data_IF_383374735575
#
_entry.id   IF_383374735575
#
_cell.length_a   1.000
_cell.length_b   1.000
_cell.length_c   1.000
_cell.angle_alpha   90.00
_cell.angle_beta   90.00
_cell.angle_gamma   90.00
#
_symmetry.space_group_name_H-M   'P 1'
#
loop_
_entity.id
_entity.type
_entity.pdbx_description
1 polymer ?
#
# COMPACT_ATOMS: atom_id res chain seq x y z
N UNK A 1 9.31 -12.14 -47.26
CA UNK A 1 10.19 -12.04 -45.69
C UNK A 1 10.75 -10.74 -44.65
N UNK A 2 10.30 -9.86 -44.66
CA UNK A 2 10.25 -8.75 -43.88
C UNK A 2 11.18 -8.96 -42.82
N UNK A 3 12.07 -8.07 -43.21
CA UNK A 3 13.06 -8.15 -41.82
C UNK A 3 12.75 -7.23 -40.93
N UNK A 4 12.37 -7.88 -39.56
CA UNK A 4 12.85 -6.55 -37.96
C UNK A 4 13.82 -5.84 -37.87
N UNK A 5 13.53 -4.66 -38.30
CA UNK A 5 14.25 -3.46 -37.74
C UNK A 5 14.40 -3.36 -36.37
N UNK A 6 15.54 -3.64 -35.63
CA UNK A 6 15.69 -2.80 -34.69
C UNK A 6 15.52 -1.30 -34.39
N UNK A 7 14.55 -0.81 -33.78
CA UNK A 7 14.68 0.28 -33.73
C UNK A 7 16.00 1.08 -32.32
N UNK A 8 16.57 1.42 -32.71
CA UNK A 8 17.85 2.10 -31.78
C UNK A 8 17.03 3.25 -31.16
N UNK A 9 17.44 2.69 -29.52
CA UNK A 9 16.73 3.81 -28.74
C UNK A 9 17.48 4.92 -28.07
N UNK A 10 18.24 5.81 -29.31
CA UNK A 10 19.24 6.63 -28.92
C UNK A 10 18.41 7.57 -27.57
N UNK A 11 19.15 7.08 -25.95
CA UNK A 11 18.69 7.79 -25.14
C UNK A 11 19.03 9.82 -25.43
N UNK A 12 17.99 10.93 -25.46
CA UNK A 12 17.95 11.94 -25.10
C UNK A 12 16.97 11.80 -23.87
N UNK A 13 18.13 12.15 -22.43
CA UNK A 13 17.51 12.25 -21.38
C UNK A 13 16.74 13.75 -20.88
N UNK A 14 15.56 14.00 -21.34
CA UNK A 14 15.43 14.89 -20.81
C UNK A 14 15.41 15.67 -19.79
N UNK A 15 15.64 16.57 -19.54
CA UNK A 15 16.13 16.74 -18.04
C UNK A 15 14.49 17.16 -17.89
N UNK A 16 13.69 16.59 -16.93
CA UNK A 16 12.44 17.07 -15.80
C UNK A 16 12.84 18.35 -15.54
N UNK A 17 12.62 19.64 -16.45
CA UNK A 17 12.39 20.84 -16.13
C UNK A 17 10.50 21.47 -15.67
N UNK A 18 10.27 20.94 -14.71
CA UNK A 18 9.20 21.26 -14.01
C UNK A 18 8.47 22.84 -14.29
N UNK A 19 7.64 22.92 -15.19
CA UNK A 19 6.76 24.30 -15.52
C UNK A 19 5.51 23.82 -14.63
N UNK A 20 5.89 24.93 -13.65
CA UNK A 20 4.25 25.79 -13.28
C UNK A 20 3.22 26.02 -13.80
N UNK A 21 2.10 24.84 -14.48
CA UNK A 21 1.02 24.87 -15.55
C UNK A 21 0.48 24.17 -13.90
N UNK A 22 -1.20 24.82 -14.07
CA UNK A 22 -1.78 24.64 -12.80
C UNK A 22 -2.55 23.29 -13.17
N UNK A 23 -2.28 22.44 -13.64
CA UNK A 23 -3.31 21.16 -13.85
C UNK A 23 -1.87 20.08 -14.29
N UNK A 24 -1.42 19.64 -12.71
CA UNK A 24 -0.40 18.87 -12.69
C UNK A 24 -0.92 17.55 -12.49
N UNK A 25 -1.26 16.26 -13.09
CA UNK A 25 -0.92 15.18 -13.00
C UNK A 25 -0.84 14.50 -11.59
N UNK A 26 -0.08 14.73 -11.25
CA UNK A 26 0.60 14.66 -9.61
C UNK A 26 -0.45 15.00 -8.52
N UNK A 27 -1.57 15.53 -8.75
CA UNK A 27 -1.92 16.05 -7.52
C UNK A 27 -2.85 14.44 -7.62
N UNK A 28 -3.16 13.48 -7.90
CA UNK A 28 -3.84 12.59 -7.77
C UNK A 28 -2.99 11.50 -7.11
N UNK A 29 -2.03 11.93 -6.93
CA UNK A 29 -1.19 10.92 -6.52
C UNK A 29 -1.42 11.03 -4.34
N UNK A 30 -1.57 12.63 -4.05
CA UNK A 30 -1.46 12.86 -2.78
C UNK A 30 -2.19 12.25 -1.76
N UNK A 31 -1.79 10.88 -1.02
CA UNK A 31 -2.46 10.30 0.28
C UNK A 31 -2.56 11.08 1.15
N UNK A 32 -3.79 11.73 2.11
CA UNK A 32 -3.62 11.73 3.52
C UNK A 32 -4.81 10.88 4.53
N UNK A 33 -4.35 10.88 5.53
CA UNK A 33 -5.03 10.29 6.41
C UNK A 33 -5.94 10.53 7.37
N UNK A 34 -7.27 10.22 7.41
CA UNK A 34 -8.59 10.70 8.31
C UNK A 34 -8.74 9.45 9.44
N UNK A 35 -9.21 10.08 10.70
CA UNK A 35 -9.71 9.20 11.19
C UNK A 35 -11.13 9.07 11.27
N UNK A 36 -11.80 7.89 10.77
CA UNK A 36 -13.55 7.97 10.83
C UNK A 36 -13.82 8.05 11.99
N UNK A 37 -15.13 9.18 12.72
CA UNK A 37 -16.01 9.51 14.03
C UNK A 37 -16.30 8.75 14.44
N UNK A 38 -17.31 6.91 13.24
CA UNK A 38 -17.80 6.11 14.05
C UNK A 38 -16.81 4.70 14.16
N UNK A 39 -16.24 4.48 13.43
CA UNK A 39 -15.36 3.38 13.51
C UNK A 39 -13.88 3.71 14.10
N UNK A 40 -13.40 4.54 14.26
CA UNK A 40 -11.71 5.14 15.29
C UNK A 40 -10.72 4.25 14.02
N UNK A 41 -11.10 4.04 12.78
CA UNK A 41 -10.32 3.58 11.91
C UNK A 41 -9.35 4.79 10.60
N UNK A 42 -7.88 4.99 10.90
CA UNK A 42 -7.60 5.69 10.04
C UNK A 42 -8.48 4.78 8.53
N UNK A 43 -8.98 6.11 7.90
CA UNK A 43 -8.76 6.18 6.07
C UNK A 43 -7.92 6.46 5.40
N UNK A 44 -7.62 6.63 4.42
CA UNK A 44 -6.74 6.80 3.39
C UNK A 44 -7.49 7.54 2.18
N UNK A 45 -7.45 8.70 2.30
CA UNK A 45 -7.94 9.24 0.64
C UNK A 45 -6.80 9.91 -0.24
N UNK A 46 -7.70 10.46 -1.21
CA UNK A 46 -7.11 11.36 -1.84
C UNK A 46 -7.22 12.68 -2.16
N UNK A 47 -6.71 13.70 -2.41
CA UNK A 47 -6.87 15.34 -1.96
C UNK A 47 -7.98 15.65 -2.42
N UNK A 48 -8.60 15.07 -3.53
CA UNK A 48 -10.12 15.57 -4.04
C UNK A 48 -11.38 14.93 -3.24
N UNK A 49 -11.16 13.58 -2.67
CA UNK A 49 -12.01 13.51 -1.93
C UNK A 49 -12.91 13.80 -0.98
N UNK A 50 -14.12 14.23 -1.04
CA UNK A 50 -14.87 15.39 0.23
C UNK A 50 -15.33 14.14 1.37
N UNK A 51 -15.64 13.15 0.50
CA UNK A 51 -16.18 12.40 2.04
C UNK A 51 -16.28 11.23 1.81
N UNK A 52 -15.67 10.20 3.35
CA UNK A 52 -15.41 9.72 3.53
C UNK A 52 -16.12 7.88 2.57
N UNK A 53 -15.29 7.23 1.83
CA UNK A 53 -15.32 6.38 1.11
C UNK A 53 -16.26 5.26 1.61
N UNK A 54 -16.86 3.94 0.91
CA UNK A 54 -17.52 3.26 1.77
C UNK A 54 -16.73 2.38 2.33
N UNK A 55 -16.76 1.87 3.64
CA UNK A 55 -15.77 0.83 4.19
C UNK A 55 -16.14 0.22 5.68
N UNK A 56 -15.91 -0.68 6.13
CA UNK A 56 -15.93 -1.76 6.84
C UNK A 56 -16.17 -1.51 8.04
N UNK A 57 -16.91 -1.97 8.77
CA UNK A 57 -17.07 -1.88 10.40
C UNK A 57 -16.65 -3.28 10.76
N UNK A 58 -15.91 -3.79 11.45
CA UNK A 58 -15.33 -5.37 11.97
C UNK A 58 -15.98 -4.54 13.64
N UNK A 59 -17.01 -5.57 13.99
CA UNK A 59 -17.34 -5.90 15.26
C UNK A 59 -17.06 -6.24 16.40
N UNK A 60 -15.73 -7.30 15.79
CA UNK A 60 -14.39 -7.26 17.13
C UNK A 60 -13.48 -7.67 16.45
N UNK A 61 -12.01 -7.83 16.69
CA UNK A 61 -11.02 -8.39 16.27
C UNK A 61 -11.25 -9.49 15.99
N UNK A 62 -12.14 -10.63 16.90
CA UNK A 62 -12.08 -11.66 17.10
C UNK A 62 -13.61 -12.45 16.11
N UNK A 63 -13.94 -11.42 15.47
CA UNK A 63 -14.93 -11.72 14.34
C UNK A 63 -14.99 -11.29 12.85
N UNK A 64 -13.81 -11.37 12.11
CA UNK A 64 -13.22 -10.61 10.77
C UNK A 64 -14.16 -10.82 9.89
N UNK A 65 -15.09 -12.01 9.92
CA UNK A 65 -16.15 -11.76 8.80
C UNK A 65 -17.20 -11.67 8.75
N UNK A 66 -17.43 -10.80 10.22
CA UNK A 66 -19.10 -10.05 10.40
C UNK A 66 -18.90 -8.70 10.12
N UNK A 67 -18.09 -8.17 8.65
CA UNK A 67 -17.70 -7.17 8.07
C UNK A 67 -19.57 -6.66 7.83
N UNK A 68 -20.02 -5.38 8.20
CA UNK A 68 -21.17 -4.78 7.93
C UNK A 68 -20.57 -3.01 7.07
N UNK A 69 -21.07 -2.61 6.54
CA UNK A 69 -20.72 -1.00 6.13
C UNK A 69 -20.77 -0.36 6.91
N UNK A 70 -19.86 0.91 7.54
CA UNK A 70 -19.14 1.26 8.77
C UNK A 70 -20.36 2.43 8.48
N UNK A 71 -21.37 3.21 9.84
CA UNK A 71 -22.28 4.35 9.47
C UNK A 71 -21.19 5.65 9.10
N UNK A 72 -20.81 5.64 8.95
CA UNK A 72 -19.34 6.97 8.94
C UNK A 72 -19.60 6.72 7.38
N UNK A 73 -19.52 5.91 6.50
CA UNK A 73 -19.43 6.01 5.07
C UNK A 73 -20.11 7.07 4.63
N UNK A 74 -19.71 7.78 3.76
CA UNK A 74 -20.28 9.30 3.16
C UNK A 74 -20.53 10.32 3.74
N UNK A 75 -19.68 10.24 5.28
CA UNK A 75 -19.10 11.82 5.79
C UNK A 75 -18.58 12.39 5.36
N UNK A 76 -18.72 13.77 5.54
CA UNK A 76 -17.63 14.64 5.08
C UNK A 76 -16.48 14.53 5.77
N UNK A 77 -15.47 14.54 5.01
CA UNK A 77 -13.98 14.69 5.52
C UNK A 77 -13.43 15.51 6.75
N UNK A 78 -14.40 16.53 6.65
CA UNK A 78 -14.07 18.10 7.45
C UNK A 78 -14.46 17.35 8.80
N UNK A 79 -15.45 16.66 8.91
CA UNK A 79 -15.90 16.11 10.28
C UNK A 79 -15.13 15.08 11.06
N UNK A 80 -14.00 14.76 10.34
CA UNK A 80 -12.93 13.96 10.32
C UNK A 80 -11.31 14.80 11.22
N UNK A 81 -10.80 13.90 11.89
CA UNK A 81 -9.59 14.47 12.62
C UNK A 81 -8.35 13.83 11.95
N UNK A 82 -7.42 14.15 11.61
CA UNK A 82 -6.14 14.07 10.66
C UNK A 82 -5.68 12.61 11.33
N UNK A 83 -5.26 11.42 11.07
CA UNK A 83 -5.01 10.25 11.45
C UNK A 83 -3.52 10.38 12.50
N UNK A 84 -2.81 11.56 11.82
CA UNK A 84 -1.56 11.28 12.15
C UNK A 84 -1.00 11.89 13.43
N UNK A 85 -2.03 12.48 14.03
CA UNK A 85 -2.00 12.56 15.38
C UNK A 85 -2.06 11.72 17.00
N UNK A 86 -2.18 10.17 16.37
CA UNK A 86 -2.48 9.44 17.10
C UNK A 86 -1.59 7.52 17.10
N UNK A 87 -0.92 8.15 16.68
CA UNK A 87 -0.06 6.47 16.47
C UNK A 87 1.21 6.56 16.57
N UNK A 88 1.17 6.26 17.96
CA UNK A 88 2.78 6.54 18.94
C UNK A 88 3.59 5.37 17.95
N UNK A 89 4.65 5.95 16.77
CA UNK A 89 5.76 4.90 16.14
C UNK A 89 6.30 3.92 17.00
N UNK A 90 5.96 2.88 17.55
CA UNK A 90 6.49 1.91 18.38
C UNK A 90 8.05 1.41 17.43
N UNK A 91 9.13 1.92 18.00
CA UNK A 91 9.97 1.76 17.97
C UNK A 91 10.80 0.39 18.04
N UNK A 92 10.53 -0.58 17.31
CA UNK A 92 10.68 -1.47 17.58
C UNK A 92 11.90 -1.96 16.68
N UNK A 93 12.78 -2.68 17.41
CA UNK A 93 14.71 -3.15 17.23
C UNK A 93 14.28 -3.39 15.37
N UNK A 94 14.74 -2.90 14.12
CA UNK A 94 14.83 -3.29 13.15
C UNK A 94 15.23 -4.78 13.02
N UNK A 95 16.54 -5.37 14.22
CA UNK A 95 16.77 -7.05 14.05
C UNK A 95 15.76 -7.68 14.66
N UNK A 96 14.58 -7.66 14.97
CA UNK A 96 13.99 -8.18 15.72
C UNK A 96 12.92 -8.07 14.52
N UNK A 97 12.36 -7.11 13.84
CA UNK A 97 11.30 -6.87 12.60
C UNK A 97 11.77 -7.84 11.35
N UNK A 98 13.30 -7.98 11.04
CA UNK A 98 13.93 -8.61 10.18
C UNK A 98 14.07 -10.04 10.08
N UNK A 99 13.98 -10.43 11.52
CA UNK A 99 14.02 -11.75 12.17
C UNK A 99 12.68 -12.39 12.51
N UNK A 100 11.49 -12.54 11.83
CA UNK A 100 10.65 -12.82 12.30
C UNK A 100 10.21 -14.28 12.69
N UNK A 101 10.00 -14.34 14.19
CA UNK A 101 9.72 -16.06 14.76
C UNK A 101 9.39 -16.84 13.90
N UNK A 102 9.33 -18.40 13.76
CA UNK A 102 8.97 -19.19 13.19
C UNK A 102 7.49 -19.18 13.42
N UNK A 103 7.07 -19.15 14.45
CA UNK A 103 5.24 -19.40 14.70
C UNK A 103 4.98 -17.77 13.60
N UNK A 104 5.53 -16.88 13.38
CA UNK A 104 5.01 -16.04 12.96
C UNK A 104 5.44 -15.55 11.04
N UNK A 105 6.13 -16.54 10.62
CA UNK A 105 6.21 -16.73 9.07
C UNK A 105 4.97 -17.07 8.75
N UNK A 106 4.36 -16.44 7.68
CA UNK A 106 3.41 -16.53 7.19
C UNK A 106 3.03 -17.41 6.19
N UNK A 107 4.52 -17.59 5.69
CA UNK A 107 4.36 -18.66 4.52
C UNK A 107 4.27 -20.32 5.18
N UNK A 108 4.46 -20.20 6.71
CA UNK A 108 4.39 -21.84 6.82
C UNK A 108 3.07 -21.82 7.29
N UNK A 109 1.94 -20.94 8.05
CA UNK A 109 0.74 -20.91 8.31
C UNK A 109 -0.30 -21.64 7.85
N UNK A 110 -1.37 -22.69 8.04
CA UNK A 110 -1.75 -23.45 7.82
C UNK A 110 -3.26 -23.01 6.94
N UNK A 111 -3.19 -22.15 6.94
CA UNK A 111 -4.26 -20.96 6.10
C UNK A 111 -3.15 -20.21 5.45
N UNK A 112 -1.88 -20.57 4.72
CA UNK A 112 -0.74 -19.72 3.69
C UNK A 112 -1.57 -20.71 2.69
N UNK A 113 -1.79 -20.07 1.31
CA UNK A 113 -1.27 -21.26 0.25
C UNK A 113 0.25 -20.86 -0.16
N UNK A 114 0.62 -21.93 0.71
CA UNK A 114 2.32 -22.42 0.02
C UNK A 114 1.78 -23.03 -1.37
N UNK A 115 2.28 -21.91 -1.94
CA UNK A 115 2.33 -22.00 -3.57
C UNK A 115 2.84 -23.48 -4.24
N UNK A 116 1.79 -23.91 -4.94
CA UNK A 116 1.98 -25.51 -5.12
C UNK A 116 3.68 -25.64 -5.95
N UNK A 117 3.69 -27.08 -6.20
CA UNK A 117 5.15 -27.28 -6.87
C UNK A 117 5.68 -26.33 -7.45
N UNK A 118 5.23 -25.12 -8.31
CA UNK A 118 5.69 -23.68 -8.74
C UNK A 118 6.66 -22.63 -7.87
N UNK A 119 6.10 -22.22 -6.82
CA UNK A 119 6.39 -21.12 -6.03
C UNK A 119 7.82 -21.34 -5.43
N UNK A 120 8.38 -22.02 -5.81
CA UNK A 120 9.87 -22.19 -4.96
C UNK A 120 10.88 -20.84 -5.53
N UNK A 121 11.41 -20.61 -4.90
CA UNK A 121 12.43 -19.20 -5.00
C UNK A 121 13.05 -19.02 -6.20
N UNK A 122 13.32 -18.47 -7.26
CA UNK A 122 14.37 -18.72 -8.11
C UNK A 122 15.96 -18.48 -7.10
N UNK A 123 16.51 -19.60 -7.27
CA UNK A 123 18.36 -18.96 -6.96
C UNK A 123 18.65 -18.53 -8.08
N UNK A 124 19.04 -17.12 -7.60
CA UNK A 124 20.33 -16.52 -8.65
C UNK A 124 21.33 -17.34 -8.19
N UNK A 125 22.62 -17.64 -9.39
CA UNK A 125 23.67 -18.14 -9.20
C UNK A 125 24.34 -17.14 -9.06
N UNK A 126 24.96 -17.22 -7.94
CA UNK A 126 26.28 -16.29 -7.48
C UNK A 126 27.18 -16.37 -8.50
N UNK A 127 27.11 -14.84 -8.63
CA UNK A 127 28.00 -14.10 -9.83
C UNK A 127 29.68 -14.91 -9.30
N UNK A 128 30.59 -15.16 -10.33
CA UNK A 128 31.91 -15.64 -9.92
C UNK A 128 32.43 -14.65 -10.23
N UNK A 129 32.54 -13.52 -9.27
CA UNK A 129 33.77 -12.61 -9.13
C UNK A 129 34.96 -13.35 -9.46
N UNK A 130 35.61 -12.65 -10.29
CA UNK A 130 37.22 -12.90 -10.62
C UNK A 130 38.29 -11.85 -10.59
#
# INVERSE_FOLDING_TARGET
MTGLERLENDGDGAAYGGTDDLTDPTDLTSMFRVTCPDCARPIALLADEEELPEHALCPSPWNPFGLTVCPGSGRSVEDAEPADASGGAQELDTALLLTLPESLDWRRQPFSHIGGPGSRPLRVPEARGR
#
